data_IF_871109910344
#
_entry.id   IF_871109910344
#
_cell.length_a   1.000
_cell.length_b   1.000
_cell.length_c   1.000
_cell.angle_alpha   90.00
_cell.angle_beta   90.00
_cell.angle_gamma   90.00
#
_symmetry.space_group_name_H-M   'P 1'
#
loop_
_entity.id
_entity.type
_entity.pdbx_description
1 polymer ?
#
# COMPACT_ATOMS: atom_id res chain seq x y z
N UNK A 1 -19.22 -18.78 -23.29
CA UNK A 1 -19.05 -19.73 -22.02
C UNK A 1 -17.14 -19.57 -22.09
N UNK A 2 -17.17 -19.91 -20.69
CA UNK A 2 -15.75 -20.66 -20.57
C UNK A 2 -15.50 -21.87 -20.64
N UNK A 3 -13.91 -22.17 -21.82
CA UNK A 3 -14.25 -23.14 -22.17
C UNK A 3 -13.15 -24.17 -21.04
N UNK A 4 -13.37 -25.37 -21.07
CA UNK A 4 -11.92 -25.97 -20.35
C UNK A 4 -10.78 -25.50 -20.13
N UNK A 5 -10.30 -24.90 -21.93
CA UNK A 5 -8.62 -24.26 -22.59
C UNK A 5 -8.56 -23.41 -22.00
N UNK A 6 -9.74 -22.36 -21.26
CA UNK A 6 -9.47 -21.04 -21.02
C UNK A 6 -9.60 -20.93 -19.47
N UNK A 7 -9.61 -21.73 -18.83
CA UNK A 7 -9.20 -22.51 -17.07
C UNK A 7 -8.06 -21.97 -17.09
N UNK A 8 -7.41 -22.58 -17.51
CA UNK A 8 -5.76 -22.55 -17.21
C UNK A 8 -4.78 -21.49 -17.61
N UNK A 9 -5.44 -20.50 -18.62
CA UNK A 9 -4.65 -18.89 -18.79
C UNK A 9 -5.09 -18.30 -17.28
N UNK A 10 -6.45 -18.31 -16.92
CA UNK A 10 -7.05 -17.30 -16.05
C UNK A 10 -6.75 -17.75 -14.36
N UNK A 11 -6.72 -19.40 -14.38
CA UNK A 11 -6.00 -19.87 -13.22
C UNK A 11 -4.60 -20.33 -13.24
N UNK A 12 -4.21 -20.18 -14.03
CA UNK A 12 -2.23 -19.83 -14.09
C UNK A 12 -1.47 -18.58 -13.85
N UNK A 13 -2.66 -17.87 -14.45
CA UNK A 13 -1.90 -16.56 -14.39
C UNK A 13 -1.78 -15.85 -13.31
N UNK A 14 -2.93 -16.31 -12.27
CA UNK A 14 -3.13 -15.78 -11.49
C UNK A 14 -2.09 -16.28 -10.18
N UNK A 15 -2.07 -17.44 -9.69
CA UNK A 15 -1.22 -18.12 -8.93
C UNK A 15 0.10 -18.16 -8.84
N UNK A 16 0.85 -17.96 -10.11
CA UNK A 16 2.07 -17.91 -10.24
C UNK A 16 2.83 -16.88 -11.05
N UNK A 17 2.50 -15.95 -11.17
CA UNK A 17 3.09 -14.74 -11.45
C UNK A 17 2.82 -13.50 -10.15
N UNK A 18 3.38 -13.30 -8.92
CA UNK A 18 2.79 -12.07 -8.16
C UNK A 18 4.04 -10.99 -9.12
N UNK A 19 4.95 -11.08 -9.64
CA UNK A 19 5.50 -10.19 -9.96
C UNK A 19 4.74 -9.42 -11.20
N UNK A 20 4.25 -9.94 -11.97
CA UNK A 20 3.69 -9.58 -13.35
C UNK A 20 2.54 -8.51 -12.50
N UNK A 21 2.01 -8.76 -11.75
CA UNK A 21 0.54 -8.39 -10.99
C UNK A 21 1.30 -7.31 -10.12
N UNK A 22 2.06 -7.02 -9.37
CA UNK A 22 3.13 -6.17 -8.64
C UNK A 22 3.71 -4.86 -9.40
N UNK A 23 4.36 -5.34 -10.90
CA UNK A 23 4.93 -4.43 -11.88
C UNK A 23 4.19 -3.62 -12.15
N UNK A 24 2.70 -3.39 -12.81
CA UNK A 24 1.81 -2.27 -13.07
C UNK A 24 1.88 -1.42 -12.47
N UNK A 25 2.13 -0.05 -13.26
CA UNK A 25 1.81 1.14 -13.01
C UNK A 25 0.65 1.67 -13.05
N UNK A 26 -0.22 1.76 -11.70
CA UNK A 26 -1.35 1.79 -11.23
C UNK A 26 -1.94 3.12 -10.73
N UNK A 27 -3.19 3.60 -10.88
CA UNK A 27 -3.76 4.90 -10.59
C UNK A 27 -4.17 4.33 -8.95
N UNK A 28 -4.07 4.59 -8.09
CA UNK A 28 -4.87 4.33 -6.49
C UNK A 28 -4.26 3.51 -5.62
N UNK A 29 -3.39 2.40 -6.91
CA UNK A 29 -2.81 1.14 -6.12
C UNK A 29 -1.59 1.08 -5.88
N UNK A 30 -0.96 0.97 -4.59
CA UNK A 30 0.34 1.01 -3.92
C UNK A 30 0.55 -0.58 -3.38
N UNK A 31 2.10 -0.72 -3.72
CA UNK A 31 2.28 -2.07 -2.56
C UNK A 31 2.44 -1.36 -1.54
N UNK A 32 2.32 -2.15 -0.27
CA UNK A 32 2.59 -2.22 1.02
C UNK A 32 3.54 -3.35 1.00
N UNK A 33 4.09 -3.12 2.68
CA UNK A 33 4.34 -4.21 3.03
C UNK A 33 4.42 -4.44 4.78
N UNK A 34 3.74 -5.72 4.71
CA UNK A 34 3.33 -6.12 6.43
C UNK A 34 4.09 -6.97 6.97
N UNK A 35 3.89 -7.10 8.22
CA UNK A 35 5.00 -8.59 9.28
C UNK A 35 3.91 -9.53 9.64
N UNK A 36 4.25 -10.61 9.67
CA UNK A 36 3.45 -11.38 10.56
C UNK A 36 4.08 -12.52 10.84
N UNK A 37 3.54 -13.48 11.75
CA UNK A 37 4.02 -14.77 12.10
C UNK A 37 5.39 -15.20 11.58
N UNK A 38 4.86 -15.22 10.31
CA UNK A 38 5.26 -16.28 9.14
C UNK A 38 6.06 -15.62 8.68
N UNK A 39 6.51 -14.53 8.34
CA UNK A 39 7.31 -13.50 7.41
C UNK A 39 6.48 -12.41 7.00
N UNK A 40 7.00 -11.85 6.39
CA UNK A 40 6.82 -10.55 5.66
C UNK A 40 5.92 -11.05 4.81
N UNK A 41 4.87 -10.32 3.83
CA UNK A 41 4.00 -10.75 3.04
C UNK A 41 4.48 -9.04 2.30
N UNK A 42 3.55 -8.72 1.01
CA UNK A 42 2.90 -7.69 0.46
C UNK A 42 1.90 -7.70 0.53
N UNK A 43 0.99 -6.22 0.46
CA UNK A 43 0.07 -6.13 0.95
C UNK A 43 -0.26 -5.17 -0.08
N UNK A 44 -0.76 -5.16 -1.23
CA UNK A 44 -1.62 -4.41 -1.99
C UNK A 44 -3.05 -3.54 -1.69
N UNK A 45 -2.73 -2.10 -1.30
CA UNK A 45 -3.80 -1.16 -1.09
C UNK A 45 -4.10 -0.32 -2.47
N UNK A 46 -5.67 -0.32 -2.48
CA UNK A 46 -6.10 -0.12 -3.47
C UNK A 46 -6.94 1.49 -3.40
N UNK A 47 -7.26 2.48 -3.65
CA UNK A 47 -7.47 3.63 -3.05
C UNK A 47 -8.57 3.88 -4.75
N UNK A 48 -9.96 4.33 -4.11
CA UNK A 48 -10.80 4.91 -5.08
C UNK A 48 -11.75 6.06 -4.72
N UNK A 49 -11.66 7.19 -5.39
CA UNK A 49 -12.61 8.49 -5.42
C UNK A 49 -13.71 8.29 -5.64
N UNK A 50 -14.89 8.49 -5.58
CA UNK A 50 -16.34 8.40 -6.27
C UNK A 50 -16.84 9.36 -6.04
N UNK A 51 -18.45 9.76 -7.14
CA UNK A 51 -19.02 10.76 -6.45
C UNK A 51 -20.05 10.79 -5.76
N UNK A 52 -20.03 11.70 -4.72
CA UNK A 52 -20.74 10.81 -3.22
C UNK A 52 -21.18 12.29 -2.20
N UNK A 53 -21.41 12.02 -1.04
CA UNK A 53 -21.02 12.73 -0.12
C UNK A 53 -20.37 13.14 0.88
N UNK A 54 -19.14 12.94 0.70
CA UNK A 54 -18.11 12.63 1.55
C UNK A 54 -17.65 11.25 2.88
N UNK A 55 -18.87 10.41 2.16
CA UNK A 55 -18.12 8.88 2.65
C UNK A 55 -16.82 8.08 3.02
N UNK A 56 -16.45 7.58 3.92
CA UNK A 56 -15.19 7.16 3.60
C UNK A 56 -15.85 5.53 3.76
N UNK A 57 -15.19 4.19 3.22
CA UNK A 57 -15.94 3.24 3.03
C UNK A 57 -14.19 1.97 3.03
N UNK A 58 -13.71 1.67 4.07
CA UNK A 58 -12.54 0.74 4.14
C UNK A 58 -13.32 -0.45 4.42
N UNK A 59 -12.66 -1.51 3.12
CA UNK A 59 -13.10 -2.62 2.64
C UNK A 59 -11.93 -3.57 3.18
N UNK A 60 -11.91 -5.07 2.74
CA UNK A 60 -10.92 -6.01 3.08
C UNK A 60 -10.73 -6.24 4.14
N UNK A 61 -9.49 -6.99 4.88
CA UNK A 61 -8.98 -7.45 6.15
C UNK A 61 -8.75 -5.79 6.37
N UNK A 62 -9.42 -5.65 6.81
CA UNK A 62 -8.74 -3.95 7.66
C UNK A 62 -8.84 -4.57 9.39
N UNK A 63 -8.35 -4.58 10.32
CA UNK A 63 -8.09 -4.42 11.52
C UNK A 63 -8.79 -3.17 12.17
N UNK A 64 -8.88 -2.97 13.27
CA UNK A 64 -8.73 -1.72 13.90
C UNK A 64 -8.00 -0.69 13.67
N UNK A 65 -6.73 -0.82 14.04
CA UNK A 65 -5.36 -0.33 13.61
C UNK A 65 -5.09 0.43 12.29
N UNK A 66 -5.31 -0.55 11.33
CA UNK A 66 -5.52 0.07 10.34
C UNK A 66 -6.36 0.79 9.54
N UNK A 67 -7.82 0.83 10.26
CA UNK A 67 -8.81 1.81 10.01
C UNK A 67 -8.36 3.19 10.38
N UNK A 68 -7.79 3.63 11.91
CA UNK A 68 -7.09 4.17 12.15
C UNK A 68 -6.46 4.99 11.39
N UNK A 69 -5.26 4.36 11.10
CA UNK A 69 -4.43 4.33 9.77
C UNK A 69 -4.46 4.91 8.56
N UNK A 70 -5.88 4.76 8.49
CA UNK A 70 -6.58 5.23 6.68
C UNK A 70 -7.21 6.39 7.44
N UNK A 71 -7.92 6.28 8.74
CA UNK A 71 -8.63 7.60 8.91
C UNK A 71 -7.33 8.77 9.08
N UNK A 72 -6.32 8.73 9.98
CA UNK A 72 -5.36 9.56 9.71
C UNK A 72 -4.54 10.13 8.12
N UNK A 73 -4.63 9.14 7.68
CA UNK A 73 -4.05 9.28 6.31
C UNK A 73 -4.92 10.56 5.65
N UNK A 74 -6.29 10.18 5.58
CA UNK A 74 -7.38 10.96 4.97
C UNK A 74 -7.43 12.24 6.02
N UNK A 75 -6.99 12.79 7.28
CA UNK A 75 -7.00 13.60 7.86
C UNK A 75 -5.87 14.43 7.38
N UNK A 76 -4.73 13.93 7.42
CA UNK A 76 -3.68 14.89 6.79
C UNK A 76 -3.75 15.22 5.24
N UNK A 77 -4.48 14.46 4.81
CA UNK A 77 -4.18 14.46 3.46
C UNK A 77 -5.37 16.13 3.10
N UNK A 78 -6.44 15.72 4.09
CA UNK A 78 -7.68 17.40 3.92
C UNK A 78 -6.33 18.65 4.49
N UNK A 79 -5.78 18.19 5.60
CA UNK A 79 -5.11 19.17 5.65
C UNK A 79 -4.19 20.31 5.37
N UNK A 80 -3.72 19.48 4.32
CA UNK A 80 -2.38 19.54 3.26
C UNK A 80 -2.70 19.65 2.08
N UNK A 81 -4.42 19.94 1.43
CA UNK A 81 -4.87 20.19 0.31
C UNK A 81 -4.65 20.94 -0.84
N UNK A 82 -3.84 22.07 -0.01
CA UNK A 82 -3.23 23.00 -0.89
C UNK A 82 -1.92 22.83 -1.14
N UNK A 83 -1.33 22.04 -0.48
CA UNK A 83 -0.24 21.39 -0.85
C UNK A 83 0.08 20.25 -2.44
N UNK A 84 -1.13 19.60 -1.96
CA UNK A 84 -1.59 18.69 -3.21
C UNK A 84 -1.95 18.85 -4.22
N UNK A 85 -2.33 20.39 -4.25
CA UNK A 85 -3.55 21.10 -5.31
C UNK A 85 -4.58 20.45 -6.03
N UNK A 86 -5.09 20.13 -4.35
CA UNK A 86 -6.38 19.38 -4.22
C UNK A 86 -7.39 20.75 -3.49
N UNK A 87 -8.70 20.63 -4.55
CA UNK A 87 -9.71 21.35 -3.85
C UNK A 87 -10.54 21.34 -2.27
N UNK A 88 -10.28 22.22 -1.56
CA UNK A 88 -10.72 22.03 0.02
C UNK A 88 -11.45 21.66 0.31
N UNK A 89 -12.61 21.62 -0.83
CA UNK A 89 -13.95 20.86 -0.49
C UNK A 89 -14.06 19.61 -1.28
N UNK A 90 -12.82 18.67 -1.28
CA UNK A 90 -13.00 17.33 -2.32
C UNK A 90 -13.54 16.42 -1.33
N UNK A 91 -13.84 16.61 -0.16
CA UNK A 91 -14.23 15.53 0.23
C UNK A 91 -15.82 15.66 0.81
N UNK A 92 -16.06 16.55 0.68
CA UNK A 92 -17.79 16.82 0.51
C UNK A 92 -18.81 16.64 -0.81
N UNK A 93 -17.96 16.45 -2.14
CA UNK A 93 -18.67 16.40 -2.95
C UNK A 93 -17.94 14.74 -3.72
N UNK A 94 -17.23 13.69 -3.10
CA UNK A 94 -16.51 12.75 -3.08
C UNK A 94 -16.75 11.84 -2.11
N UNK A 95 -16.89 10.18 -2.37
CA UNK A 95 -16.67 9.42 -1.40
C UNK A 95 -15.10 8.68 -1.28
N UNK A 96 -14.68 8.24 -0.57
CA UNK A 96 -13.28 7.76 -0.55
C UNK A 96 -13.14 5.75 -0.21
N UNK A 97 -13.09 5.53 -1.03
CA UNK A 97 -13.06 4.06 -0.91
C UNK A 97 -11.34 3.53 -0.62
N UNK A 98 -11.35 2.96 0.33
CA UNK A 98 -9.88 2.46 0.31
C UNK A 98 -10.02 0.93 0.78
N UNK A 99 -9.34 -0.63 0.08
CA UNK A 99 -9.62 -1.58 -0.27
C UNK A 99 -8.44 -2.18 0.34
N UNK A 100 -8.38 -3.13 1.01
CA UNK A 100 -7.21 -3.80 1.32
C UNK A 100 -7.48 -5.47 1.12
N UNK A 101 -6.89 -5.76 0.06
CA UNK A 101 -7.34 -7.23 -0.45
C UNK A 101 -7.74 -8.36 0.63
N UNK A 102 -8.00 -9.57 0.83
CA UNK A 102 -8.15 -10.14 1.77
C UNK A 102 -6.67 -11.31 1.26
N UNK A 103 -5.97 -11.55 2.65
CA UNK A 103 -4.75 -12.17 2.42
C UNK A 103 -4.88 -13.29 3.34
N UNK A 104 -4.44 -14.73 3.42
CA UNK A 104 -4.63 -15.72 4.30
C UNK A 104 -4.36 -15.41 5.70
N UNK A 105 -3.77 -14.55 6.09
CA UNK A 105 -3.56 -13.78 7.89
C UNK A 105 -4.38 -12.92 7.76
N UNK A 106 -5.02 -12.61 8.92
CA UNK A 106 -5.10 -11.11 9.15
C UNK A 106 -3.97 -10.24 9.27
N UNK A 107 -4.47 -9.43 8.68
CA UNK A 107 -2.76 -8.20 8.76
C UNK A 107 -3.82 -6.87 9.83
N UNK A 108 -2.82 -6.57 10.42
CA UNK A 108 -2.70 -5.16 11.12
C UNK A 108 -2.24 -4.60 11.95
N UNK A 109 -1.91 -3.18 11.71
CA UNK A 109 -0.87 -2.28 12.05
C UNK A 109 -1.13 -1.06 11.31
N UNK A 110 -0.34 0.03 11.81
CA UNK A 110 -0.25 1.16 11.72
C UNK A 110 1.02 1.32 10.63
N UNK A 111 1.64 0.39 10.22
CA UNK A 111 2.73 0.62 8.87
C UNK A 111 2.44 0.31 7.57
N UNK A 112 0.91 0.63 7.99
CA UNK A 112 0.30 0.30 6.05
C UNK A 112 -0.16 1.85 5.81
N UNK A 113 0.20 2.88 6.93
CA UNK A 113 -0.10 4.36 6.85
C UNK A 113 0.17 5.13 5.72
N UNK A 114 1.75 5.01 5.25
CA UNK A 114 1.96 6.24 4.12
C UNK A 114 1.58 5.41 2.95
N UNK A 115 1.05 3.86 2.71
CA UNK A 115 0.71 3.27 2.05
C UNK A 115 -0.74 4.01 1.62
N UNK A 116 -1.65 4.03 2.53
CA UNK A 116 -2.97 4.48 2.25
C UNK A 116 -3.01 5.82 1.71
N UNK A 117 -2.05 6.67 2.32
CA UNK A 117 -2.08 8.26 2.06
C UNK A 117 -1.60 8.36 0.45
N UNK A 118 -0.53 6.95 0.30
CA UNK A 118 0.06 7.86 -1.22
C UNK A 118 -1.08 7.02 -2.36
N UNK A 119 -1.87 6.21 -2.03
CA UNK A 119 -2.85 5.32 -2.79
C UNK A 119 -3.99 6.40 -2.82
N UNK A 120 -4.23 7.08 -2.11
CA UNK A 120 -5.35 8.11 -1.61
C UNK A 120 -4.99 9.37 -3.02
N UNK A 121 -3.87 9.77 -2.44
CA UNK A 121 -3.03 10.72 -3.54
C UNK A 121 -3.15 10.31 -4.51
N UNK A 122 -2.86 9.30 -4.87
CA UNK A 122 -2.71 9.12 -6.51
C UNK A 122 -4.22 9.15 -7.16
N UNK A 123 -5.19 8.45 -6.16
CA UNK A 123 -6.40 8.83 -6.66
C UNK A 123 -7.16 9.84 -7.11
N UNK A 124 -6.36 10.98 -5.86
CA UNK A 124 -7.30 12.01 -6.32
C UNK A 124 -6.47 12.81 -6.86
N UNK A 125 -5.41 12.87 -7.31
CA UNK A 125 -4.47 13.51 -8.64
C UNK A 125 -4.21 12.59 -9.54
N UNK A 126 -5.31 11.52 -9.79
CA UNK A 126 -5.04 10.87 -11.43
C UNK A 126 -3.52 10.66 -11.38
N UNK A 127 -2.61 10.46 -10.68
CA UNK A 127 -0.92 10.16 -11.13
C UNK A 127 -1.04 8.49 -10.70
N UNK A 128 -0.79 7.53 -11.77
CA UNK A 128 -0.14 6.28 -11.46
C UNK A 128 0.81 6.41 -10.22
N UNK A 129 1.15 5.22 -9.39
CA UNK A 129 2.04 4.93 -9.03
C UNK A 129 2.97 3.68 -9.32
N UNK A 130 4.30 3.95 -9.55
CA UNK A 130 5.11 2.95 -9.79
C UNK A 130 5.23 1.36 -9.40
N UNK A 131 4.58 0.34 -9.91
CA UNK A 131 4.31 -0.65 -9.51
C UNK A 131 5.53 -1.50 -8.90
N UNK A 132 6.94 -0.91 -9.31
CA UNK A 132 7.79 -1.97 -8.78
C UNK A 132 8.56 -0.93 -7.39
N UNK A 133 7.78 -0.42 -6.40
CA UNK A 133 8.17 -0.01 -6.05
C UNK A 133 6.91 -0.33 -4.67
N UNK A 134 7.67 -0.53 -3.69
CA UNK A 134 6.81 -1.12 -2.57
C UNK A 134 7.27 0.01 -0.84
N UNK A 135 6.31 0.11 -0.03
CA UNK A 135 6.35 0.61 0.95
C UNK A 135 6.09 0.65 2.30
N UNK A 136 6.60 1.23 3.65
CA UNK A 136 6.15 0.87 4.89
C UNK A 136 6.38 1.82 5.58
N UNK A 137 5.36 2.67 6.49
CA UNK A 137 5.35 3.60 7.16
C UNK A 137 4.65 3.64 8.01
N UNK A 138 4.57 4.40 9.14
CA UNK A 138 3.05 4.60 9.94
C UNK A 138 3.18 6.55 9.98
N UNK A 139 2.33 6.88 9.81
CA UNK A 139 2.15 8.23 9.66
C UNK A 139 0.97 9.13 10.49
N UNK A 140 1.89 9.88 10.93
CA UNK A 140 0.71 10.69 11.91
C UNK A 140 0.14 11.97 11.28
N UNK A 141 -0.98 12.76 12.06
CA UNK A 141 -2.06 13.77 11.52
C UNK A 141 -1.03 15.08 11.01
N UNK A 142 0.68 15.56 11.73
CA UNK A 142 0.96 16.11 11.14
C UNK A 142 1.93 15.79 9.09
N UNK A 143 1.79 14.38 9.06
CA UNK A 143 2.61 13.72 8.06
C UNK A 143 3.72 13.51 8.48
N UNK A 144 4.30 12.81 9.85
CA UNK A 144 5.50 12.43 9.80
C UNK A 144 5.51 11.34 9.21
N UNK A 145 6.43 10.38 9.12
CA UNK A 145 6.64 8.98 9.10
C UNK A 145 7.48 8.71 9.94
N UNK A 146 6.57 7.80 10.58
CA UNK A 146 6.82 6.92 11.75
C UNK A 146 7.70 5.46 11.69
N UNK A 147 8.76 5.03 12.60
CA UNK A 147 9.64 3.84 12.68
C UNK A 147 8.53 2.73 12.27
N UNK A 148 8.73 1.96 11.77
CA UNK A 148 7.72 0.47 11.66
C UNK A 148 9.52 -0.43 12.70
N UNK A 149 8.09 -1.82 12.76
CA UNK A 149 9.04 -3.30 12.65
C UNK A 149 9.14 -4.23 11.78
N UNK A 150 9.96 -4.80 11.84
CA UNK A 150 9.79 -6.09 11.04
C UNK A 150 10.66 -5.62 9.23
N UNK A 151 11.54 -4.97 9.50
CA UNK A 151 12.07 -4.03 8.28
C UNK A 151 12.98 -5.14 7.76
N UNK A 152 13.68 -6.41 7.94
CA UNK A 152 14.48 -7.60 7.52
C UNK A 152 13.55 -8.61 6.86
N UNK A 153 11.99 -8.41 7.20
CA UNK A 153 11.25 -9.26 6.94
C UNK A 153 10.71 -8.85 5.84
N UNK A 154 10.16 -7.60 5.68
CA UNK A 154 9.69 -6.77 5.21
C UNK A 154 10.26 -6.52 3.71
N UNK A 155 11.85 -6.25 3.54
CA UNK A 155 12.52 -6.34 2.27
C UNK A 155 12.76 -7.60 1.95
N UNK A 156 12.97 -9.13 2.28
CA UNK A 156 12.69 -10.22 1.76
C UNK A 156 11.39 -10.20 1.50
N UNK A 157 10.41 -9.69 1.86
CA UNK A 157 9.27 -10.20 1.08
C UNK A 157 9.14 -8.92 -0.22
N UNK A 158 9.38 -7.96 -0.16
CA UNK A 158 9.88 -7.02 -1.40
C UNK A 158 10.76 -7.66 -2.87
N UNK A 159 11.91 -8.02 -2.19
CA UNK A 159 12.40 -8.16 -2.88
C UNK A 159 12.16 -10.21 -3.53
N UNK A 160 11.40 -10.80 -3.28
CA UNK A 160 10.92 -12.04 -3.60
C UNK A 160 9.27 -11.67 -4.40
N UNK A 161 8.71 -10.64 -4.14
CA UNK A 161 7.60 -10.32 -4.82
C UNK A 161 8.35 -9.48 -6.03
N UNK A 162 9.86 -9.42 -6.65
CA UNK A 162 9.91 -8.27 -7.65
C UNK A 162 10.21 -7.18 -7.48
N UNK A 163 10.11 -6.55 -6.39
CA UNK A 163 10.11 -5.56 -6.28
C UNK A 163 11.64 -4.24 -6.64
N UNK A 164 11.90 -3.34 -7.20
CA UNK A 164 13.06 -2.86 -7.30
C UNK A 164 13.74 -1.79 -6.29
N UNK A 165 12.50 -0.83 -5.93
CA UNK A 165 12.61 -0.12 -4.31
C UNK A 165 11.62 -0.55 -3.65
N UNK A 166 12.33 0.03 -2.33
CA UNK A 166 11.29 -0.13 -1.30
C UNK A 166 11.30 1.11 -0.41
N UNK A 167 10.67 1.91 -0.03
CA UNK A 167 10.33 3.61 0.27
C UNK A 167 10.41 3.11 1.99
N UNK A 168 11.46 3.90 2.91
CA UNK A 168 11.29 3.36 4.51
C UNK A 168 11.28 4.55 5.29
N UNK A 169 10.92 4.57 6.54
CA UNK A 169 10.87 5.54 7.48
C UNK A 169 12.72 6.01 7.13
N UNK A 170 13.14 7.34 7.78
CA UNK A 170 14.08 7.38 7.65
C UNK A 170 14.78 7.29 9.44
N UNK A 171 13.79 6.83 10.06
CA UNK A 171 14.28 6.51 11.58
C UNK A 171 14.64 5.53 11.69
N UNK A 172 14.16 4.01 10.57
CA UNK A 172 14.60 2.98 10.21
C UNK A 172 16.09 3.03 9.58
N UNK A 173 16.68 3.42 9.45
CA UNK A 173 17.59 3.45 8.51
C UNK A 173 18.92 3.06 9.27
N UNK A 174 19.05 3.18 10.82
CA UNK A 174 19.90 1.83 11.55
C UNK A 174 19.87 0.63 11.49
N UNK A 175 18.09 0.07 10.76
CA UNK A 175 18.04 -0.85 10.68
C UNK A 175 18.15 -1.67 9.05
N UNK A 176 19.19 -0.62 8.86
CA UNK A 176 19.53 -1.40 7.34
C UNK A 176 20.72 -2.54 7.48
N UNK A 177 21.22 -2.57 8.46
CA UNK A 177 22.53 -3.01 8.78
C UNK A 177 21.74 -4.79 8.72
N UNK A 178 20.76 -4.90 8.77
CA UNK A 178 19.74 -6.33 9.47
C UNK A 178 19.62 -7.09 8.28
N UNK A 179 19.55 -6.08 7.18
CA UNK A 179 18.91 -6.62 5.59
C UNK A 179 19.76 -7.68 5.55
N UNK A 180 19.53 -8.48 4.69
CA UNK A 180 20.03 -9.52 4.17
C UNK A 180 21.16 -8.84 2.59
N UNK A 181 22.50 -9.27 2.95
CA UNK A 181 22.97 -9.01 1.84
C UNK A 181 22.68 -8.91 0.11
N UNK A 182 22.26 -10.08 -0.24
CA UNK A 182 21.46 -10.48 -1.17
C UNK A 182 20.41 -8.84 -1.59
N UNK A 183 19.61 -9.25 -0.81
CA UNK A 183 18.33 -8.52 -1.02
C UNK A 183 18.63 -6.94 -1.10
N UNK A 184 19.49 -6.58 -0.11
CA UNK A 184 20.55 -5.16 -0.06
C UNK A 184 21.14 -4.86 -1.88
N UNK A 185 21.52 -5.60 -2.20
CA UNK A 185 22.27 -5.58 -3.37
C UNK A 185 21.24 -5.63 -4.43
N UNK A 186 20.23 -5.92 -4.37
CA UNK A 186 18.82 -6.00 -5.29
C UNK A 186 17.72 -5.34 -5.64
N UNK A 187 17.70 -3.88 -3.72
CA UNK A 187 16.09 -3.29 -3.92
C UNK A 187 17.38 -1.68 -3.43
N UNK A 188 16.68 -1.09 -4.05
CA UNK A 188 17.02 0.32 -3.83
C UNK A 188 16.22 1.32 -2.25
#
# INVERSE_FOLDING_TARGET
GIKASNIKDFLGNFKFKPESYALKNQVGVVNGLAWTSVGGEMLQIEAAVLKGGGKVILTGSLGDVMKESATAAISYIRSRSDTFNLDQNFYKDSDIHIHAPEAAVPKDGPSAGITMTVALLSALTNTPVKGSVAMTGEISLRGRVLPIGGLKEKTMAAYKYGMKTVVIPKANEPDLDEIDKTVKEHLS
#
